data_IF_889517218185
#
_entry.id   IF_889517218185
#
_cell.length_a   1.000
_cell.length_b   1.000
_cell.length_c   1.000
_cell.angle_alpha   90.00
_cell.angle_beta   90.00
_cell.angle_gamma   90.00
#
_symmetry.space_group_name_H-M   'P 1'
#
loop_
_entity.id
_entity.type
_entity.pdbx_description
1 polymer ?
#
# COMPACT_ATOMS: atom_id res chain seq x y z
N UNK A 1 -4.61 8.95 -12.55
CA UNK A 1 -3.32 7.98 -12.67
C UNK A 1 -4.00 6.75 -13.33
N UNK A 2 -3.72 6.25 -13.97
CA UNK A 2 -3.67 4.67 -14.44
C UNK A 2 -2.84 3.98 -14.24
N UNK A 3 -2.71 2.78 -13.53
CA UNK A 3 -1.43 2.29 -13.00
C UNK A 3 -0.46 2.26 -14.55
N UNK A 4 0.76 2.61 -14.28
CA UNK A 4 1.74 2.35 -15.43
C UNK A 4 1.83 1.01 -16.43
N UNK A 5 1.36 0.22 -17.05
CA UNK A 5 1.43 -0.62 -17.82
C UNK A 5 2.61 -2.44 -17.31
N UNK A 6 3.88 -1.54 -16.75
CA UNK A 6 4.62 -2.33 -16.15
C UNK A 6 4.35 -2.76 -14.96
N UNK A 7 3.80 -2.08 -13.86
CA UNK A 7 3.10 -2.90 -12.93
C UNK A 7 2.02 -3.60 -13.51
N UNK A 8 0.99 -4.01 -14.32
CA UNK A 8 0.38 -4.63 -14.68
C UNK A 8 0.96 -6.38 -15.10
N UNK A 9 1.77 -5.83 -15.72
CA UNK A 9 2.79 -6.98 -16.45
C UNK A 9 3.42 -7.71 -15.59
N UNK A 10 3.66 -6.41 -14.41
CA UNK A 10 4.98 -7.76 -13.46
C UNK A 10 3.57 -8.31 -12.52
N UNK A 11 2.70 -7.76 -12.52
CA UNK A 11 1.50 -8.82 -11.91
C UNK A 11 1.12 -9.79 -12.27
N UNK A 12 0.46 -9.50 -13.92
CA UNK A 12 1.00 -11.12 -14.46
C UNK A 12 2.05 -12.32 -14.71
N UNK A 13 3.31 -11.38 -14.66
CA UNK A 13 4.73 -12.19 -15.10
C UNK A 13 4.47 -12.97 -13.52
N UNK A 14 3.90 -12.22 -12.50
CA UNK A 14 3.89 -12.77 -10.78
C UNK A 14 2.66 -14.14 -10.66
N UNK A 15 1.36 -13.96 -11.62
CA UNK A 15 0.46 -14.62 -11.48
C UNK A 15 0.74 -15.94 -12.19
N UNK A 16 1.73 -15.95 -13.51
CA UNK A 16 1.91 -16.93 -14.48
C UNK A 16 3.44 -17.59 -13.35
N UNK A 17 4.20 -17.27 -12.97
CA UNK A 17 5.45 -17.66 -12.32
C UNK A 17 4.67 -18.47 -10.93
N UNK A 18 3.85 -17.72 -9.94
CA UNK A 18 3.22 -18.31 -8.93
C UNK A 18 1.81 -19.75 -8.92
N UNK A 19 0.96 -19.08 -9.99
CA UNK A 19 0.15 -20.39 -10.24
C UNK A 19 0.45 -21.31 -11.20
N UNK A 20 1.28 -20.89 -12.33
CA UNK A 20 1.42 -21.85 -13.80
C UNK A 20 2.47 -22.74 -13.26
N UNK A 21 3.89 -21.90 -12.68
CA UNK A 21 4.88 -22.48 -12.73
C UNK A 21 5.07 -23.50 -10.87
N UNK A 22 5.30 -22.78 -10.13
CA UNK A 22 5.52 -22.57 -8.48
C UNK A 22 4.58 -23.65 -7.88
N UNK A 23 3.25 -22.93 -7.58
CA UNK A 23 2.47 -23.65 -6.83
C UNK A 23 2.08 -25.31 -7.41
N UNK A 24 1.97 -25.42 -8.62
CA UNK A 24 1.82 -27.14 -9.44
C UNK A 24 3.07 -27.63 -8.85
N UNK A 25 4.69 -27.26 -9.20
CA UNK A 25 5.59 -28.08 -8.62
C UNK A 25 6.00 -28.08 -6.99
N UNK A 26 5.37 -27.27 -6.15
CA UNK A 26 5.53 -27.43 -4.93
C UNK A 26 4.53 -28.44 -4.34
N UNK A 27 3.26 -28.60 -5.19
CA UNK A 27 1.96 -29.38 -4.51
C UNK A 27 2.52 -30.98 -5.03
N UNK A 28 3.17 -31.25 -6.07
CA UNK A 28 3.84 -32.22 -6.76
C UNK A 28 4.90 -33.24 -5.39
N UNK A 29 5.56 -31.83 -4.55
CA UNK A 29 6.25 -32.41 -3.03
C UNK A 29 5.43 -32.85 -2.04
N UNK A 30 4.60 -32.53 -2.16
CA UNK A 30 3.73 -32.68 -0.85
C UNK A 30 3.59 -34.67 -0.16
N UNK A 31 4.58 -34.26 1.41
CA UNK A 31 5.10 -35.51 2.01
C UNK A 31 5.90 -35.41 2.25
N UNK A 32 6.99 -34.74 1.18
CA UNK A 32 8.33 -34.72 1.54
C UNK A 32 8.68 -33.31 2.19
N UNK A 33 7.67 -32.13 1.71
CA UNK A 33 8.63 -30.84 2.02
C UNK A 33 7.64 -30.16 3.39
N UNK A 34 6.51 -30.71 3.26
CA UNK A 34 5.13 -30.85 4.36
C UNK A 34 4.14 -31.89 4.53
N UNK A 35 4.00 -31.85 5.53
CA UNK A 35 3.01 -32.94 6.01
C UNK A 35 1.55 -33.01 5.05
N UNK A 36 1.29 -34.53 4.83
CA UNK A 36 0.07 -34.96 4.03
C UNK A 36 -1.30 -34.52 4.96
N UNK A 37 -2.10 -33.96 3.86
CA UNK A 37 -3.62 -33.85 4.13
C UNK A 37 -3.64 -32.63 5.01
N UNK A 38 -2.71 -31.46 5.20
CA UNK A 38 -2.45 -30.26 5.78
C UNK A 38 -3.76 -29.85 4.47
N UNK A 39 -4.91 -29.56 4.82
CA UNK A 39 -5.73 -28.67 3.47
C UNK A 39 -5.27 -27.49 3.14
N UNK A 40 -5.64 -27.09 1.73
CA UNK A 40 -4.93 -25.65 0.97
C UNK A 40 -5.07 -24.32 2.38
N UNK A 41 -5.62 -24.36 3.20
CA UNK A 41 -6.09 -23.26 4.64
C UNK A 41 -4.84 -23.36 5.59
N UNK A 42 -3.74 -24.57 5.36
CA UNK A 42 -2.76 -24.64 6.85
C UNK A 42 -1.44 -23.71 6.74
N UNK A 43 -1.00 -22.93 7.50
CA UNK A 43 0.05 -22.52 7.31
C UNK A 43 1.49 -23.56 7.48
N UNK A 44 1.71 -24.66 7.77
CA UNK A 44 2.73 -25.68 7.42
C UNK A 44 2.26 -26.46 6.46
N UNK A 45 1.27 -26.20 5.56
CA UNK A 45 1.16 -26.85 4.18
C UNK A 45 1.50 -26.08 3.48
N UNK A 46 0.73 -25.86 2.23
CA UNK A 46 1.04 -24.94 0.87
C UNK A 46 0.68 -23.52 0.82
N UNK A 47 -0.02 -23.33 1.82
CA UNK A 47 -0.60 -21.86 2.04
C UNK A 47 0.67 -21.19 2.59
N UNK A 48 0.98 -21.85 3.49
CA UNK A 48 2.46 -21.42 3.95
C UNK A 48 3.37 -20.97 3.42
N UNK A 49 4.07 -21.34 2.15
CA UNK A 49 4.73 -21.44 0.99
C UNK A 49 3.98 -20.06 0.01
N UNK A 50 2.98 -19.51 0.19
CA UNK A 50 2.13 -18.66 -0.98
C UNK A 50 3.05 -17.54 -0.06
N UNK A 51 2.07 -17.30 1.52
CA UNK A 51 2.47 -16.34 1.80
C UNK A 51 4.14 -15.93 2.15
N UNK A 52 4.65 -16.84 3.28
CA UNK A 52 6.38 -17.04 2.77
C UNK A 52 7.04 -16.44 1.91
N UNK A 53 6.41 -16.68 0.59
CA UNK A 53 7.19 -16.71 -0.35
C UNK A 53 6.84 -15.16 -0.56
N UNK A 54 5.64 -14.89 -0.68
CA UNK A 54 5.24 -13.41 -0.84
C UNK A 54 5.72 -12.14 -0.15
N UNK A 55 5.68 -12.83 1.16
CA UNK A 55 6.51 -11.88 2.29
C UNK A 55 7.89 -11.61 2.33
N UNK A 56 8.61 -12.89 1.48
CA UNK A 56 9.77 -12.33 1.00
C UNK A 56 10.22 -11.60 -0.15
N UNK A 57 9.69 -11.26 -1.36
CA UNK A 57 9.74 -10.98 -2.34
C UNK A 57 8.77 -9.14 -1.35
N UNK A 58 7.92 -9.13 -0.86
CA UNK A 58 7.57 -7.50 -0.65
C UNK A 58 8.66 -7.03 0.30
N UNK A 59 9.38 -8.07 1.47
CA UNK A 59 10.39 -7.27 2.10
C UNK A 59 11.45 -7.21 1.21
N UNK A 60 12.45 -7.91 0.09
CA UNK A 60 12.94 -7.61 -0.23
C UNK A 60 13.09 -6.30 -1.19
N UNK A 61 12.19 -6.37 -1.85
CA UNK A 61 11.74 -4.65 -2.45
C UNK A 61 11.58 -3.88 -1.71
N UNK A 62 11.01 -3.86 -0.33
CA UNK A 62 10.99 -2.96 0.62
C UNK A 62 11.97 -2.28 0.99
N UNK A 63 12.80 -3.52 1.10
CA UNK A 63 14.17 -2.87 2.29
C UNK A 63 15.74 -2.44 0.83
N UNK A 64 15.14 -2.84 -0.24
CA UNK A 64 15.80 -2.30 -1.37
C UNK A 64 15.46 -0.31 -1.76
N UNK A 65 14.33 -0.40 -1.45
CA UNK A 65 13.61 0.63 -1.89
C UNK A 65 13.74 1.98 -0.52
N UNK A 66 13.42 1.13 0.67
CA UNK A 66 14.05 1.90 1.98
C UNK A 66 15.22 2.49 1.77
N UNK A 67 16.59 1.08 1.69
CA UNK A 67 17.85 2.15 1.73
C UNK A 67 17.93 3.12 0.83
N UNK A 68 17.53 2.66 -0.65
CA UNK A 68 17.96 3.81 -1.54
C UNK A 68 16.63 5.28 -1.52
N UNK A 69 15.88 5.26 -0.81
CA UNK A 69 15.00 6.70 -0.62
C UNK A 69 15.74 7.43 0.72
N UNK A 70 16.04 6.28 1.80
CA UNK A 70 16.99 7.32 2.81
C UNK A 70 18.45 7.68 2.59
N UNK A 71 18.56 6.81 1.66
CA UNK A 71 20.23 7.23 1.01
C UNK A 71 19.56 8.57 -0.25
N UNK A 72 19.15 9.03 -0.67
CA UNK A 72 19.09 9.77 -1.77
C UNK A 72 18.65 10.99 -1.08
N UNK A 73 17.80 10.56 0.19
CA UNK A 73 17.22 11.44 1.63
C UNK A 73 18.43 12.50 2.02
N UNK A 74 19.22 11.22 2.45
CA UNK A 74 20.87 12.06 3.50
C UNK A 74 21.58 12.53 2.34
N UNK A 75 21.92 12.37 1.08
CA UNK A 75 22.84 12.57 0.33
C UNK A 75 22.30 14.33 -0.64
N UNK A 76 20.71 14.25 -0.63
CA UNK A 76 19.89 16.05 -0.88
C UNK A 76 20.40 16.40 0.35
N UNK A 77 20.28 16.11 1.79
CA UNK A 77 20.45 16.89 2.61
C UNK A 77 21.41 17.42 2.90
N UNK A 78 22.49 16.59 2.67
CA UNK A 78 23.80 16.91 2.52
C UNK A 78 24.18 17.77 1.60
N UNK A 79 23.75 17.58 0.61
CA UNK A 79 24.34 18.68 -0.28
C UNK A 79 23.72 20.28 -0.02
N UNK A 80 22.50 20.06 0.30
CA UNK A 80 21.63 21.02 0.55
C UNK A 80 22.34 21.99 2.07
N UNK A 81 22.90 21.12 3.09
CA UNK A 81 23.66 22.05 3.84
C UNK A 81 25.00 22.17 3.65
N UNK A 82 25.30 21.51 2.64
CA UNK A 82 26.70 22.02 1.76
C UNK A 82 26.57 23.57 1.42
N UNK A 83 25.57 23.17 0.06
CA UNK A 83 25.55 24.30 -0.08
C UNK A 83 25.26 26.03 0.79
N UNK A 84 24.34 25.53 1.60
CA UNK A 84 24.05 26.74 2.44
C UNK A 84 25.45 27.06 3.20
N UNK A 85 26.13 26.08 3.72
CA UNK A 85 27.37 26.64 4.31
C UNK A 85 28.42 27.37 3.23
N UNK A 86 28.26 26.86 2.21
CA UNK A 86 29.08 27.87 1.27
C UNK A 86 28.88 29.19 0.53
N UNK A 87 26.91 29.28 0.77
CA UNK A 87 26.93 30.52 0.63
C UNK A 87 27.20 31.76 1.99
N UNK A 88 27.11 31.09 2.97
CA UNK A 88 27.47 31.95 4.46
C UNK A 88 28.66 32.00 4.51
N UNK A 89 29.81 31.86 4.19
CA UNK A 89 30.95 31.69 3.95
C UNK A 89 32.44 32.77 3.18
N UNK A 90 31.18 33.57 1.95
CA UNK A 90 32.50 34.67 1.49
C UNK A 90 31.15 35.15 0.43
N UNK A 91 31.32 36.39 0.85
CA UNK A 91 31.64 37.82 -0.19
C UNK A 91 32.58 38.24 -0.68
N UNK A 92 33.18 37.15 -1.61
CA UNK A 92 33.94 38.00 -2.89
C UNK A 92 33.37 38.43 -3.84
N UNK A 93 33.21 40.27 -3.66
CA UNK A 93 33.18 41.01 -4.42
C UNK A 93 33.94 40.20 -6.22
N UNK A 94 33.69 40.24 -6.86
CA UNK A 94 33.85 39.92 -8.20
C UNK A 94 34.06 38.50 -8.75
N UNK A 95 32.92 37.68 -8.54
CA UNK A 95 32.39 36.48 -9.63
C UNK A 95 30.75 36.76 -10.73
N UNK A 96 31.08 37.53 -11.73
CA UNK A 96 29.96 36.83 -12.93
C UNK A 96 29.53 36.08 -12.41
N UNK A 97 28.13 36.06 -11.91
CA UNK A 97 27.27 35.06 -11.35
C UNK A 97 26.56 34.22 -12.63
N UNK A 98 26.79 32.82 -12.07
CA UNK A 98 26.24 32.25 -13.89
C UNK A 98 24.70 32.79 -13.40
N UNK A 99 24.11 33.42 -14.21
CA UNK A 99 22.99 33.77 -14.13
C UNK A 99 21.51 32.56 -13.04
N UNK A 100 21.67 32.58 -12.21
CA UNK A 100 20.75 31.83 -11.75
C UNK A 100 19.16 31.82 -12.10
N UNK A 101 18.92 30.34 -12.68
CA UNK A 101 17.37 30.97 -14.37
C UNK A 101 16.31 31.44 -13.50
N UNK A 102 15.87 32.42 -14.10
CA UNK A 102 15.32 33.71 -14.00
C UNK A 102 13.85 32.86 -13.46
N UNK A 103 13.94 32.80 -12.36
CA UNK A 103 12.86 31.67 -11.17
C UNK A 103 11.16 32.65 -12.29
N UNK A 104 10.66 31.60 -12.56
CA UNK A 104 9.15 32.06 -13.45
C UNK A 104 8.10 33.00 -12.47
N UNK A 105 7.75 34.08 -13.42
CA UNK A 105 6.88 35.12 -12.80
C UNK A 105 5.72 34.47 -11.77
N UNK A 106 5.57 33.11 -12.15
CA UNK A 106 3.99 32.36 -12.27
C UNK A 106 4.79 31.35 -10.59
N UNK A 107 6.01 31.07 -10.90
CA UNK A 107 6.81 30.35 -9.75
C UNK A 107 7.32 31.46 -8.49
N UNK A 108 7.24 32.72 -8.49
CA UNK A 108 7.32 33.85 -7.57
C UNK A 108 6.22 34.03 -7.18
N UNK A 109 5.33 34.06 -7.66
CA UNK A 109 3.96 34.25 -7.59
C UNK A 109 2.96 32.76 -6.37
N UNK A 110 3.49 31.78 -6.69
CA UNK A 110 3.00 30.74 -6.35
C UNK A 110 3.88 30.68 -5.04
N UNK A 111 5.43 30.83 -4.69
CA UNK A 111 6.09 30.76 -3.50
C UNK A 111 5.34 31.73 -2.43
N UNK A 112 5.57 32.96 -2.88
CA UNK A 112 4.86 34.05 -2.44
C UNK A 112 3.44 33.76 -1.56
N UNK A 113 1.93 33.16 -1.65
CA UNK A 113 0.93 33.18 -1.40
C UNK A 113 1.44 31.80 -1.04
N UNK A 114 1.70 30.82 -1.33
CA UNK A 114 2.45 29.46 -0.36
C UNK A 114 3.37 30.43 1.04
N UNK A 115 4.09 30.65 0.92
CA UNK A 115 4.88 31.11 2.28
C UNK A 115 4.08 31.73 3.19
N UNK A 116 3.23 32.85 2.57
CA UNK A 116 2.10 34.09 3.37
C UNK A 116 1.25 32.97 4.42
N UNK A 117 0.71 31.87 3.94
CA UNK A 117 -0.18 31.07 4.67
C UNK A 117 0.74 29.94 5.67
N UNK A 118 1.63 29.88 5.78
CA UNK A 118 2.77 28.97 6.57
C UNK A 118 2.01 28.64 7.27
N UNK A 119 1.82 27.22 8.01
CA UNK A 119 1.71 26.37 9.45
C UNK A 119 2.90 26.97 10.20
N UNK A 120 2.77 27.67 11.32
CA UNK A 120 3.86 28.33 11.97
C UNK A 120 4.24 26.64 12.53
N UNK A 121 5.58 26.58 12.87
CA UNK A 121 6.29 25.60 13.36
C UNK A 121 6.49 25.28 14.65
N UNK A 122 6.10 26.20 15.26
CA UNK A 122 5.57 26.04 17.11
C UNK A 122 4.55 25.42 16.93
N UNK A 123 3.36 25.95 16.36
CA UNK A 123 2.22 24.87 16.43
C UNK A 123 1.73 23.32 16.04
N UNK A 124 2.98 23.21 14.76
CA UNK A 124 2.99 22.29 14.43
C UNK A 124 3.49 20.78 15.58
N UNK A 125 4.53 21.62 16.10
CA UNK A 125 5.52 20.80 16.68
C UNK A 125 4.83 20.53 18.13
N UNK A 126 4.11 21.75 18.63
CA UNK A 126 3.38 21.57 20.10
C UNK A 126 1.85 20.56 19.83
N UNK A 127 1.69 20.45 18.70
CA UNK A 127 -0.14 19.92 18.19
C UNK A 127 0.23 18.30 17.96
N UNK A 128 2.16 17.86 17.50
CA UNK A 128 2.67 16.83 17.30
C UNK A 128 3.03 16.06 18.70
N UNK A 129 3.40 16.98 19.45
CA UNK A 129 3.67 16.63 21.21
C UNK A 129 2.18 16.21 22.01
N UNK A 130 1.17 17.15 22.15
CA UNK A 130 0.17 17.13 22.52
C UNK A 130 -0.80 15.43 21.76
N UNK A 131 -0.51 15.44 20.10
CA UNK A 131 -1.37 14.08 20.20
C UNK A 131 -0.74 13.17 20.57
N UNK A 132 0.56 12.82 20.76
CA UNK A 132 1.69 11.70 20.57
C UNK A 132 1.52 11.42 22.21
N UNK A 133 1.30 12.48 23.36
CA UNK A 133 1.12 12.30 24.22
C UNK A 133 -0.13 11.38 24.73
N UNK A 134 -1.56 12.30 24.07
CA UNK A 134 -2.60 11.37 24.15
C UNK A 134 -2.18 10.16 23.77
N UNK A 135 -2.06 9.80 22.21
CA UNK A 135 -1.25 8.38 21.90
C UNK A 135 -0.95 7.72 22.42
N UNK A 136 -0.29 8.07 23.46
CA UNK A 136 0.92 7.57 24.45
C UNK A 136 -0.29 6.80 25.75
N UNK A 137 -1.01 7.76 26.12
CA UNK A 137 -1.87 7.28 27.19
C UNK A 137 -2.98 6.91 26.54
N UNK A 138 -3.91 7.04 25.41
CA UNK A 138 -4.97 6.19 25.33
C UNK A 138 -4.60 4.90 24.47
N UNK A 139 -3.55 4.84 23.41
CA UNK A 139 -3.22 3.16 22.56
C UNK A 139 -3.08 2.23 23.71
N UNK A 140 -2.56 1.90 25.36
CA UNK A 140 -2.13 0.45 25.96
C UNK A 140 -3.78 0.38 26.47
N UNK A 141 -4.59 1.24 26.87
CA UNK A 141 -5.89 1.41 27.24
C UNK A 141 -6.67 0.08 25.95
N UNK A 142 -6.47 0.24 24.73
CA UNK A 142 -7.22 -0.25 23.69
C UNK A 142 -6.82 -1.62 23.28
N UNK A 143 -5.57 -1.17 22.92
CA UNK A 143 -4.16 -2.72 22.79
C UNK A 143 -3.37 -2.68 24.39
N UNK A 144 -3.43 -3.52 25.15
CA UNK A 144 -2.92 -3.92 26.01
C UNK A 144 -1.48 -4.54 25.74
N UNK A 145 -1.11 -4.82 25.28
CA UNK A 145 0.23 -5.82 24.39
C UNK A 145 0.61 -4.64 23.93
N UNK A 146 0.56 -3.58 23.89
CA UNK A 146 1.23 -2.31 23.38
C UNK A 146 1.32 -1.44 24.31
N UNK A 147 2.08 -1.53 25.40
CA UNK A 147 2.77 -0.87 26.28
C UNK A 147 3.19 0.50 25.38
N UNK A 148 2.80 2.02 26.35
CA UNK A 148 3.36 3.17 26.48
C UNK A 148 4.64 3.51 26.39
N UNK A 149 5.86 3.07 26.37
CA UNK A 149 7.06 3.15 25.47
C UNK A 149 7.32 2.12 24.98
N UNK A 150 6.66 1.76 24.34
CA UNK A 150 6.85 1.44 23.14
C UNK A 150 6.35 2.50 22.04
N UNK A 151 5.29 3.14 22.10
CA UNK A 151 4.69 3.93 21.43
C UNK A 151 5.63 5.55 21.44
N UNK A 152 5.98 5.85 22.89
CA UNK A 152 7.14 6.23 22.50
C UNK A 152 8.35 6.62 21.87
N UNK A 153 8.71 5.65 21.37
CA UNK A 153 10.01 5.47 20.59
C UNK A 153 9.34 5.34 19.35
N UNK A 154 7.86 4.39 18.68
CA UNK A 154 7.34 4.54 17.39
C UNK A 154 7.62 6.51 17.55
N UNK A 155 6.59 7.55 18.34
CA UNK A 155 6.81 8.77 18.07
C UNK A 155 8.08 9.26 17.92
N UNK A 156 9.00 8.86 18.94
CA UNK A 156 10.46 9.92 18.82
C UNK A 156 10.82 9.18 17.16
N UNK A 157 10.82 7.86 16.48
CA UNK A 157 11.71 7.43 15.02
C UNK A 157 10.69 8.47 13.87
N UNK A 158 9.26 8.26 14.58
CA UNK A 158 8.29 8.52 13.01
C UNK A 158 8.44 9.96 12.16
N UNK A 159 9.07 10.87 13.12
CA UNK A 159 9.30 12.15 12.13
C UNK A 159 10.21 12.20 11.45
N UNK A 160 11.47 11.35 11.83
CA UNK A 160 12.35 11.02 10.77
C UNK A 160 11.91 10.08 9.45
N UNK A 161 11.17 9.34 9.48
CA UNK A 161 10.86 8.17 9.15
C UNK A 161 9.76 8.95 7.48
N UNK A 162 9.23 9.45 8.62
CA UNK A 162 7.86 10.71 7.94
C UNK A 162 8.13 11.47 6.60
N UNK A 163 9.41 12.30 7.33
CA UNK A 163 10.31 13.01 6.33
C UNK A 163 11.00 12.32 4.90
N UNK A 164 11.84 10.97 5.51
CA UNK A 164 12.09 10.23 4.18
C UNK A 164 11.09 9.83 3.55
N UNK A 165 10.11 9.71 4.15
CA UNK A 165 9.05 9.17 3.28
C UNK A 165 8.48 10.29 2.23
N UNK A 166 8.10 11.28 2.90
CA UNK A 166 7.51 12.19 2.19
C UNK A 166 8.34 12.96 1.23
N UNK A 167 9.52 12.56 1.06
CA UNK A 167 10.88 13.50 0.25
C UNK A 167 10.93 12.54 -0.78
N UNK A 168 10.92 11.02 -0.42
CA UNK A 168 10.86 10.25 -1.27
C UNK A 168 9.82 10.02 -2.08
N UNK A 169 8.55 9.85 -1.68
CA UNK A 169 7.72 10.22 -1.99
C UNK A 169 7.43 11.07 -3.49
N UNK A 170 7.91 12.36 -3.17
CA UNK A 170 8.33 13.80 -3.73
C UNK A 170 8.95 13.34 -4.95
N UNK A 171 10.23 12.51 -4.94
CA UNK A 171 10.82 12.63 -5.81
C UNK A 171 10.69 11.36 -6.71
N UNK A 172 9.70 10.25 -6.06
CA UNK A 172 9.14 9.12 -6.90
C UNK A 172 7.90 8.89 -7.56
N UNK A 173 7.05 9.84 -6.79
CA UNK A 173 5.54 9.67 -6.83
C UNK A 173 5.41 8.19 -6.54
N UNK A 174 5.72 7.87 -5.40
CA UNK A 174 5.96 6.62 -4.25
C UNK A 174 6.14 6.47 -3.20
N UNK A 175 4.73 6.00 -2.42
CA UNK A 175 4.49 5.90 -0.85
C UNK A 175 5.17 4.86 -0.31
N UNK A 176 6.28 4.68 0.77
CA UNK A 176 6.56 3.31 1.03
C UNK A 176 5.87 3.16 2.74
N UNK A 177 4.66 3.76 3.22
CA UNK A 177 4.22 3.30 4.75
C UNK A 177 3.96 2.36 4.65
N UNK A 178 3.56 1.53 3.91
CA UNK A 178 3.51 -0.37 4.10
C UNK A 178 4.86 -0.70 4.55
N UNK A 179 5.69 -0.28 4.16
CA UNK A 179 6.85 -0.93 4.18
C UNK A 179 7.42 -0.42 5.92
N UNK A 180 7.22 0.93 6.15
CA UNK A 180 8.02 1.31 7.35
C UNK A 180 7.09 0.65 8.12
N UNK A 181 5.49 0.72 8.11
CA UNK A 181 4.90 -0.17 8.89
C UNK A 181 5.53 -1.64 9.48
N UNK A 182 5.99 -2.07 8.18
CA UNK A 182 6.59 -3.78 8.85
C UNK A 182 7.40 -3.72 9.22
N UNK A 183 8.87 -2.36 9.38
CA UNK A 183 9.79 -2.61 10.04
C UNK A 183 9.29 -2.23 11.89
N UNK A 184 7.45 -1.25 11.94
CA UNK A 184 7.39 -1.61 13.18
C UNK A 184 7.07 -2.73 13.65
N UNK A 185 6.43 -3.65 12.54
CA UNK A 185 5.57 -5.04 12.93
C UNK A 185 7.16 -5.82 13.46
N UNK A 186 8.44 -5.75 12.86
CA UNK A 186 9.43 -6.40 13.02
C UNK A 186 10.80 -6.13 14.22
N UNK A 187 10.66 -5.13 14.69
CA UNK A 187 10.98 -3.92 15.70
C UNK A 187 10.38 -4.66 17.34
N UNK A 188 9.15 -3.74 17.24
CA UNK A 188 8.28 -3.87 18.05
C UNK A 188 8.10 -5.06 18.42
N UNK A 189 7.48 -5.90 17.58
CA UNK A 189 7.05 -7.60 17.77
C UNK A 189 8.08 -8.28 18.20
N UNK A 190 9.20 -8.46 17.78
CA UNK A 190 10.31 -8.88 18.18
C UNK A 190 10.53 -8.31 20.00
N UNK A 191 10.92 -7.21 20.40
CA UNK A 191 10.94 -6.40 21.14
C UNK A 191 9.54 -6.86 22.38
N UNK A 192 8.70 -6.95 22.25
CA UNK A 192 7.55 -7.82 23.05
C UNK A 192 8.10 -9.08 23.33
N UNK A 193 8.18 -9.76 22.13
CA UNK A 193 8.77 -11.05 22.40
C UNK A 193 7.10 -11.90 22.54
N UNK A 194 7.21 -13.04 22.49
CA UNK A 194 6.10 -13.87 22.33
C UNK A 194 5.52 -14.41 23.34
N UNK A 195 5.90 -13.87 24.18
CA UNK A 195 5.15 -14.40 25.80
C UNK A 195 4.44 -13.03 26.05
N UNK A 196 4.57 -11.95 25.97
CA UNK A 196 3.94 -10.72 26.16
C UNK A 196 3.03 -10.25 24.74
N UNK A 197 2.98 -11.06 24.13
CA UNK A 197 1.66 -10.97 23.00
C UNK A 197 2.13 -9.92 21.61
N UNK A 198 3.59 -10.07 21.64
CA UNK A 198 4.00 -9.59 20.58
C UNK A 198 3.59 -8.93 19.02
N UNK A 199 2.75 -10.66 18.57
CA UNK A 199 1.69 -10.25 17.53
C UNK A 199 0.88 -8.66 17.40
N UNK A 200 0.38 -9.03 18.39
CA UNK A 200 -0.68 -7.80 18.41
C UNK A 200 -0.01 -6.31 18.81
N UNK A 201 0.95 -6.28 19.76
CA UNK A 201 1.30 -5.06 19.56
C UNK A 201 3.01 -4.60 18.35
N UNK A 202 2.97 -6.19 17.42
CA UNK A 202 3.80 -5.53 16.61
C UNK A 202 2.65 -5.09 15.73
N UNK A 203 1.89 -5.64 15.30
CA UNK A 203 0.05 -5.35 14.38
C UNK A 203 0.07 -3.92 14.81
N UNK A 204 -0.53 -3.67 16.27
CA UNK A 204 -1.03 -2.41 16.43
C UNK A 204 0.41 -1.39 16.05
N UNK A 205 1.61 -0.90 16.69
CA UNK A 205 2.67 -0.33 16.06
C UNK A 205 2.76 0.23 14.64
N UNK A 206 2.64 -1.35 13.93
CA UNK A 206 2.41 -0.78 12.65
C UNK A 206 1.21 0.11 12.31
N UNK A 207 0.25 0.09 12.28
CA UNK A 207 -0.93 0.44 12.47
C UNK A 207 -0.47 2.40 12.67
N UNK A 208 -0.06 2.45 13.58
CA UNK A 208 0.36 3.80 14.20
C UNK A 208 1.02 4.34 13.29
N UNK A 209 2.81 3.67 12.96
CA UNK A 209 3.74 4.40 12.44
C UNK A 209 3.27 4.16 10.75
N UNK A 210 2.38 3.51 10.23
CA UNK A 210 1.82 3.65 8.64
C UNK A 210 1.03 4.78 8.60
N UNK A 211 0.27 4.75 9.88
CA UNK A 211 -0.73 6.08 9.39
C UNK A 211 0.35 6.89 9.49
N UNK A 212 0.82 7.38 10.35
CA UNK A 212 1.87 8.49 10.48
C UNK A 212 2.84 8.99 9.17
N UNK A 213 3.23 7.48 9.06
CA UNK A 213 4.06 8.14 7.53
C UNK A 213 3.11 8.40 6.12
N UNK A 214 2.23 7.39 6.13
CA UNK A 214 1.26 7.82 4.75
C UNK A 214 0.75 9.16 5.18
N UNK A 215 0.13 9.62 5.86
CA UNK A 215 -0.83 10.91 6.49
C UNK A 215 0.75 11.84 6.01
N UNK A 216 2.18 11.82 6.29
CA UNK A 216 2.89 12.85 5.74
C UNK A 216 3.02 13.00 4.67
N UNK A 217 3.16 11.64 4.00
CA UNK A 217 3.54 12.05 2.34
C UNK A 217 2.05 12.66 1.53
N UNK A 218 0.77 11.85 1.91
CA UNK A 218 -0.26 12.74 1.87
C UNK A 218 -0.44 13.77 1.49
N UNK A 219 -0.30 14.29 2.92
CA UNK A 219 -0.28 15.90 3.01
C UNK A 219 0.64 16.59 2.11
N UNK A 220 2.22 16.19 1.97
CA UNK A 220 2.88 16.66 1.14
C UNK A 220 2.47 17.12 -0.52
N UNK A 221 2.01 15.95 -0.68
CA UNK A 221 1.22 15.74 -2.14
C UNK A 221 0.24 16.46 -2.01
N UNK A 222 -0.60 16.75 -1.17
CA UNK A 222 -1.89 17.70 -0.92
C UNK A 222 -1.18 19.12 -1.18
N UNK A 223 -0.09 19.60 0.25
CA UNK A 223 0.19 21.19 -0.42
C UNK A 223 1.02 21.00 -1.54
N UNK A 224 1.44 20.22 -2.54
CA UNK A 224 1.92 20.07 -3.85
C UNK A 224 0.64 20.68 -4.84
N UNK A 225 -0.44 19.82 -4.39
CA UNK A 225 -1.53 20.59 -5.22
C UNK A 225 -2.14 21.46 -5.14
N UNK A 226 -2.28 22.40 -3.55
CA UNK A 226 -2.30 23.44 -3.22
C UNK A 226 -1.52 24.49 -4.30
N UNK A 227 0.06 24.55 -3.99
CA UNK A 227 1.01 25.58 -4.28
C UNK A 227 0.74 25.17 -5.78
N UNK A 228 0.40 24.49 -6.55
CA UNK A 228 0.29 24.47 -8.50
C UNK A 228 -1.41 25.47 -8.30
N UNK A 229 -2.15 25.22 -7.53
CA UNK A 229 -3.70 25.47 -7.62
C UNK A 229 -3.48 26.99 -6.79
N UNK A 230 -2.68 27.36 -6.42
CA UNK A 230 -2.77 28.97 -5.41
C UNK A 230 -4.02 28.62 -4.45
N UNK A 231 -3.90 27.59 -3.80
CA UNK A 231 -5.09 27.68 -2.58
C UNK A 231 -3.62 27.94 -1.43
N UNK A 232 -4.45 28.20 -0.61
CA UNK A 232 -3.45 28.25 1.09
C UNK A 232 -3.55 26.73 1.31
N UNK A 233 -2.61 26.85 2.14
CA UNK A 233 -2.01 25.58 2.88
C UNK A 233 -2.48 25.45 4.08
N UNK A 234 -2.91 26.81 5.03
CA UNK A 234 -3.94 26.61 6.01
C UNK A 234 -5.42 25.98 5.96
N UNK A 235 -6.00 26.29 4.74
CA UNK A 235 -7.27 25.76 4.41
C UNK A 235 -6.94 24.26 3.80
N UNK A 236 -5.89 23.73 3.11
CA UNK A 236 -5.86 22.40 2.84
C UNK A 236 -5.60 21.53 3.89
N UNK A 237 -4.34 22.01 4.61
CA UNK A 237 -4.81 21.36 6.65
C UNK A 237 -6.18 21.46 7.39
N UNK A 238 -6.97 22.43 7.34
CA UNK A 238 -8.37 22.01 8.07
C UNK A 238 -8.75 21.28 7.37
N UNK A 239 -9.04 21.07 6.00
CA UNK A 239 -9.70 20.32 5.42
C UNK A 239 -9.24 18.82 5.48
N UNK A 240 -8.21 18.44 5.72
CA UNK A 240 -7.66 17.18 6.19
C UNK A 240 -7.81 17.06 7.18
N UNK A 241 -8.06 17.85 8.37
CA UNK A 241 -8.38 17.65 9.63
C UNK A 241 -9.89 17.12 9.88
N UNK A 242 -10.58 18.06 8.98
CA UNK A 242 -12.16 17.82 9.29
C UNK A 242 -12.39 16.15 8.51
N UNK A 243 -11.76 16.27 7.24
CA UNK A 243 -11.52 14.60 6.57
C UNK A 243 -10.88 13.75 7.41
N UNK A 244 -10.27 13.66 8.40
CA UNK A 244 -9.64 12.63 9.54
C UNK A 244 -10.78 12.67 10.21
N UNK A 245 -11.19 13.77 10.65
CA UNK A 245 -12.56 13.46 12.00
C UNK A 245 -13.72 12.93 11.46
N UNK A 246 -14.12 13.04 10.68
CA UNK A 246 -15.17 11.98 9.27
C UNK A 246 -15.23 11.04 9.43
N UNK A 247 -13.46 10.14 8.73
CA UNK A 247 -12.98 9.24 8.77
C UNK A 247 -12.80 8.18 10.36
N UNK A 248 -12.51 8.76 10.91
CA UNK A 248 -12.04 8.01 12.44
C UNK A 248 -13.53 7.82 12.81
N UNK A 249 -14.50 8.37 12.46
CA UNK A 249 -15.59 7.81 13.03
C UNK A 249 -16.54 7.04 11.96
N UNK A 250 -16.43 7.59 10.32
CA UNK A 250 -17.46 6.68 9.58
C UNK A 250 -16.80 5.21 9.09
N UNK A 251 -15.30 5.57 9.02
CA UNK A 251 -14.62 4.12 9.08
C UNK A 251 -14.97 2.39 10.10
N UNK A 252 -14.72 3.16 11.36
CA UNK A 252 -15.38 2.05 12.38
C UNK A 252 -16.66 1.45 12.47
N UNK A 253 -17.65 2.51 12.07
CA UNK A 253 -18.57 2.16 11.88
C UNK A 253 -19.21 1.51 11.08
N UNK A 254 -18.94 1.54 10.10
CA UNK A 254 -19.09 0.76 8.39
C UNK A 254 -18.08 -0.76 8.49
N UNK A 255 -17.18 -0.57 9.45
CA UNK A 255 -16.16 -1.75 9.58
C UNK A 255 -17.17 -2.39 10.75
N UNK A 256 -17.91 -1.73 11.67
CA UNK A 256 -18.79 -2.95 12.65
C UNK A 256 -19.71 -3.32 12.20
N UNK A 257 -20.47 -2.56 11.43
CA UNK A 257 -21.76 -2.94 10.66
C UNK A 257 -20.85 -4.31 9.45
N UNK A 258 -20.39 -4.49 9.05
CA UNK A 258 -19.92 -5.73 7.78
C UNK A 258 -19.41 -6.79 9.31
N UNK A 259 -18.56 -6.39 10.30
CA UNK A 259 -18.19 -7.26 11.31
C UNK A 259 -19.66 -8.18 12.45
N UNK A 260 -20.70 -7.03 12.69
CA UNK A 260 -22.11 -7.70 12.87
C UNK A 260 -22.56 -8.90 11.65
N UNK A 261 -22.47 -8.25 10.68
CA UNK A 261 -23.30 -8.77 9.41
C UNK A 261 -22.66 -9.94 8.92
N UNK A 262 -21.47 -9.89 8.79
CA UNK A 262 -20.96 -11.22 8.18
C UNK A 262 -20.07 -11.93 9.23
N UNK A 263 -20.52 -12.92 9.95
CA UNK A 263 -19.77 -13.74 10.98
C UNK A 263 -18.58 -14.81 10.80
N UNK A 264 -18.48 -14.70 8.86
CA UNK A 264 -17.00 -15.44 8.66
C UNK A 264 -16.32 -14.34 8.25
N UNK A 265 -16.61 -12.97 8.08
CA UNK A 265 -15.57 -12.17 7.82
C UNK A 265 -13.93 -12.27 7.59
N UNK A 266 -13.52 -12.00 6.69
CA UNK A 266 -11.84 -12.39 6.69
C UNK A 266 -11.81 -13.39 6.62
N UNK A 267 -12.27 -14.67 6.43
CA UNK A 267 -12.03 -16.26 6.26
C UNK A 267 -11.81 -16.06 4.61
N UNK A 268 -11.03 -17.15 4.47
CA UNK A 268 -10.82 -17.60 3.19
C UNK A 268 -11.62 -17.85 1.99
N UNK A 269 -13.05 -18.80 2.97
CA UNK A 269 -13.87 -19.24 2.31
C UNK A 269 -15.19 -18.38 2.07
N UNK A 270 -14.93 -17.12 3.21
CA UNK A 270 -15.94 -15.92 3.10
C UNK A 270 -16.05 -15.17 1.94
N UNK A 271 -17.44 -14.57 1.79
CA UNK A 271 -17.70 -13.88 0.69
C UNK A 271 -16.65 -12.17 0.59
N UNK A 272 -16.17 -12.07 1.70
CA UNK A 272 -15.10 -10.93 1.93
C UNK A 272 -13.92 -11.70 2.84
N UNK A 273 -13.24 -12.07 1.80
CA UNK A 273 -11.74 -12.50 2.43
C UNK A 273 -10.62 -11.68 2.80
N UNK A 274 -10.02 -11.56 3.76
CA UNK A 274 -8.97 -10.12 3.83
C UNK A 274 -7.55 -10.77 3.90
N UNK A 275 -7.44 -11.09 2.73
CA UNK A 275 -5.82 -11.51 2.02
C UNK A 275 -4.87 -10.53 2.81
N UNK A 276 -4.98 -9.63 2.96
CA UNK A 276 -3.82 -8.71 3.79
C UNK A 276 -3.66 -8.88 5.20
N UNK A 277 -4.55 -9.09 5.65
CA UNK A 277 -4.43 -9.20 6.92
C UNK A 277 -4.02 -10.70 7.51
N UNK A 278 -4.41 -11.62 6.74
CA UNK A 278 -3.08 -12.65 6.93
C UNK A 278 -1.55 -12.50 6.38
N UNK A 279 -1.46 -11.85 5.83
CA UNK A 279 0.06 -11.05 5.42
C UNK A 279 0.30 -10.50 6.62
N UNK A 280 -0.02 -9.80 7.11
CA UNK A 280 0.55 -8.85 8.19
C UNK A 280 0.22 -9.73 9.46
N UNK A 281 -0.57 -10.52 9.50
CA UNK A 281 -0.64 -11.10 11.14
C UNK A 281 0.90 -12.05 10.56
N UNK A 282 0.86 -13.17 9.87
CA UNK A 282 2.07 -13.96 9.46
C UNK A 282 3.64 -13.11 9.42
N UNK A 283 3.43 -11.53 8.93
CA UNK A 283 4.68 -11.08 9.23
C UNK A 283 4.99 -10.34 10.59
N UNK A 284 3.96 -10.75 11.71
CA UNK A 284 3.94 -10.07 12.79
C UNK A 284 4.40 -11.90 13.42
N UNK A 285 3.57 -12.42 13.16
CA UNK A 285 4.35 -13.71 14.15
C UNK A 285 5.70 -14.17 13.60
N UNK A 286 5.92 -13.96 12.40
CA UNK A 286 7.87 -14.32 11.87
C UNK A 286 8.40 -13.24 12.60
N UNK A 287 8.35 -11.44 12.73
CA UNK A 287 9.06 -10.74 13.38
C UNK A 287 8.87 -11.30 15.20
N UNK A 288 8.10 -12.28 15.65
CA UNK A 288 7.95 -12.76 16.80
C UNK A 288 8.44 -13.88 17.66
N UNK A 289 8.53 -14.56 16.39
CA UNK A 289 9.27 -16.39 17.05
C UNK A 289 10.14 -16.80 15.88
N UNK A 290 10.58 -15.63 14.89
CA UNK A 290 11.57 -15.62 14.68
C UNK A 290 11.85 -17.18 13.47
N UNK A 291 12.39 -17.32 12.38
CA UNK A 291 12.77 -18.20 11.10
C UNK A 291 12.13 -19.32 11.34
N UNK A 292 12.54 -20.05 12.88
CA UNK A 292 11.99 -21.11 13.42
C UNK A 292 10.52 -22.09 12.99
N UNK A 293 9.25 -21.68 12.69
CA UNK A 293 8.13 -21.79 12.75
C UNK A 293 8.13 -22.08 11.48
N UNK A 294 8.93 -22.22 10.23
CA UNK A 294 8.45 -22.55 8.86
C UNK A 294 8.77 -23.47 8.50
N UNK A 295 8.16 -24.23 7.38
CA UNK A 295 8.43 -25.45 6.84
C UNK A 295 9.47 -25.87 6.61
N UNK A 296 9.81 -27.19 6.79
CA UNK A 296 11.24 -27.53 5.71
C UNK A 296 11.55 -27.00 4.11
N UNK A 297 12.39 -26.18 3.97
CA UNK A 297 12.96 -25.71 2.35
C UNK A 297 12.07 -24.33 1.92
N UNK A 298 11.49 -24.14 2.92
CA UNK A 298 10.33 -22.97 2.84
C UNK A 298 11.71 -21.62 2.96
N UNK A 299 12.66 -21.56 4.32
CA UNK A 299 13.05 -20.44 4.11
C UNK A 299 14.19 -20.45 3.68
N UNK A 300 14.51 -21.10 2.77
CA UNK A 300 15.82 -21.47 1.52
C UNK A 300 14.77 -20.62 0.36
N UNK A 301 13.85 -21.21 0.38
CA UNK A 301 13.28 -20.06 -0.99
C UNK A 301 12.84 -18.95 -0.33
N UNK A 302 12.28 -18.54 0.87
CA UNK A 302 12.73 -17.28 1.13
C UNK A 302 13.79 -16.16 0.78
N UNK A 303 14.94 -16.50 0.78
CA UNK A 303 16.39 -16.23 0.52
C UNK A 303 16.44 -16.26 -0.82
N UNK A 304 15.81 -16.94 -1.44
CA UNK A 304 16.28 -17.06 -2.51
C UNK A 304 15.29 -15.78 -3.62
N UNK A 305 13.78 -15.62 -3.51
CA UNK A 305 13.22 -14.63 -3.70
C UNK A 305 13.27 -13.51 -2.93
N UNK A 306 13.61 -13.19 -1.89
CA UNK A 306 14.12 -11.95 -1.19
C UNK A 306 15.67 -11.05 -2.16
N UNK A 307 16.56 -12.36 -2.57
CA UNK A 307 17.58 -11.95 -2.98
C UNK A 307 17.00 -11.45 -4.69
N UNK A 308 16.28 -12.45 -5.22
CA UNK A 308 16.09 -12.13 -6.63
C UNK A 308 15.20 -10.54 -6.72
N UNK A 309 14.53 -10.41 -5.52
CA UNK A 309 13.92 -9.30 -5.52
C UNK A 309 15.05 -7.52 -5.56
N UNK A 310 15.86 -8.31 -4.42
CA UNK A 310 16.89 -7.04 -4.52
C UNK A 310 17.62 -6.92 -5.63
N UNK A 311 18.34 -8.03 -6.31
CA UNK A 311 18.81 -7.97 -7.58
C UNK A 311 17.81 -7.26 -8.56
N UNK A 312 16.85 -7.58 -8.91
CA UNK A 312 15.64 -7.16 -9.78
C UNK A 312 16.03 -5.66 -9.90
N UNK A 313 15.38 -5.04 -8.50
CA UNK A 313 15.44 -4.10 -8.47
C UNK A 313 16.95 -3.15 -8.61
N UNK A 314 18.26 -3.54 -8.16
CA UNK A 314 19.33 -3.19 -8.24
C UNK A 314 19.79 -3.56 -9.71
N UNK A 315 19.08 -4.25 -10.54
CA UNK A 315 19.25 -4.13 -11.86
C UNK A 315 18.75 -3.28 -13.12
N UNK A 316 17.19 -3.03 -12.23
CA UNK A 316 16.48 -1.60 -12.85
C UNK A 316 17.10 -0.61 -12.73
N UNK A 317 17.62 -0.04 -11.63
CA UNK A 317 18.63 0.85 -11.36
C UNK A 317 19.51 0.75 -12.00
N UNK A 318 20.30 0.01 -12.15
CA UNK A 318 21.70 0.19 -13.10
C UNK A 318 21.25 0.49 -14.73
N UNK A 319 20.10 -0.31 -14.93
CA UNK A 319 19.86 -0.16 -16.13
C UNK A 319 18.97 1.09 -17.25
N UNK A 320 19.31 1.84 -15.82
CA UNK A 320 18.65 3.21 -15.96
C UNK A 320 16.94 3.48 -17.08
N UNK A 321 17.14 4.51 -18.31
CA UNK A 321 16.31 4.05 -19.27
C UNK A 321 15.70 2.85 -19.91
N UNK A 322 16.34 1.98 -19.68
CA UNK A 322 16.07 0.42 -19.89
C UNK A 322 15.54 -0.30 -18.48
N UNK A 323 15.35 0.51 -17.56
CA UNK A 323 14.87 -0.35 -16.51
C UNK A 323 13.10 -0.03 -16.49
N UNK A 324 12.80 0.65 -18.02
CA UNK A 324 11.48 0.80 -17.62
C UNK A 324 10.63 -0.48 -18.36
N UNK A 325 11.56 -1.85 -18.41
CA UNK A 325 11.29 -2.85 -18.84
C UNK A 325 11.53 -3.93 -17.98
N UNK A 326 12.21 -3.93 -16.69
CA UNK A 326 12.37 -4.44 -15.81
C UNK A 326 11.09 -4.94 -14.70
N UNK A 327 10.94 -5.90 -14.39
CA UNK A 327 9.20 -6.33 -13.63
C UNK A 327 9.77 -5.64 -12.23
N UNK A 328 8.43 -5.21 -11.31
CA UNK A 328 8.59 -5.12 -9.96
C UNK A 328 7.94 -6.15 -9.06
N UNK A 329 9.44 -6.19 -8.50
CA UNK A 329 8.74 -7.30 -7.53
C UNK A 329 7.65 -7.72 -6.52
N UNK A 330 7.42 -6.21 -6.02
CA UNK A 330 6.49 -5.94 -5.23
C UNK A 330 5.31 -6.09 -6.00
N UNK A 331 4.99 -5.60 -6.96
CA UNK A 331 4.02 -6.06 -8.11
C UNK A 331 3.67 -7.63 -8.58
N UNK A 332 5.13 -8.46 -9.07
CA UNK A 332 4.90 -9.66 -8.97
C UNK A 332 4.68 -10.70 -7.65
N UNK A 333 4.52 -9.88 -6.37
CA UNK A 333 4.48 -10.64 -5.06
C UNK A 333 2.74 -10.64 -4.63
N UNK A 334 1.92 -10.11 -5.29
CA UNK A 334 0.40 -9.83 -5.39
C UNK A 334 -0.45 -10.67 -5.78
N UNK A 335 -0.19 -11.42 -6.50
CA UNK A 335 -0.79 -12.90 -7.23
C UNK A 335 -0.03 -13.94 -6.18
N UNK A 336 0.85 -13.77 -5.63
CA UNK A 336 1.17 -15.25 -5.14
C UNK A 336 0.23 -15.69 -3.85
N UNK A 337 -0.18 -15.00 -3.16
CA UNK A 337 -1.26 -14.87 -2.52
C UNK A 337 -2.77 -14.65 -3.12
N UNK A 338 -2.99 -13.79 -3.56
CA UNK A 338 -4.70 -13.46 -4.09
C UNK A 338 -4.98 -14.33 -5.54
N UNK A 339 -4.23 -14.57 -5.95
CA UNK A 339 -4.74 -15.10 -6.91
C UNK A 339 -4.36 -14.69 -8.85
N UNK A 340 -4.45 -15.11 -9.68
CA UNK A 340 -4.03 -14.55 -10.87
C UNK A 340 -5.26 -14.10 -11.64
N UNK A 341 -6.36 -14.07 -10.60
CA UNK A 341 -7.52 -13.35 -11.76
C UNK A 341 -7.21 -11.84 -11.76
N UNK A 342 -7.58 -11.21 -10.76
CA UNK A 342 -6.84 -9.94 -11.18
C UNK A 342 -6.06 -9.46 -12.09
N UNK A 343 -5.05 -10.11 -12.05
CA UNK A 343 -3.97 -10.00 -12.80
C UNK A 343 -4.53 -9.70 -14.25
N UNK A 344 -5.43 -11.19 -15.10
CA UNK A 344 -6.06 -10.85 -16.12
C UNK A 344 -6.77 -10.01 -16.08
N UNK A 345 -7.80 -9.02 -15.28
CA UNK A 345 -8.43 -8.24 -15.34
C UNK A 345 -7.97 -6.91 -15.69
N UNK A 346 -6.74 -6.44 -14.27
CA UNK A 346 -5.77 -5.56 -14.91
C UNK A 346 -4.57 -5.90 -16.28
N UNK A 347 -4.68 -6.47 -17.04
CA UNK A 347 -4.18 -6.97 -17.97
C UNK A 347 -4.97 -6.60 -19.09
N UNK A 348 -6.15 -6.87 -19.15
CA UNK A 348 -7.27 -6.08 -20.08
C UNK A 348 -7.59 -4.85 -20.12
N UNK A 349 -7.50 -4.59 -19.19
CA UNK A 349 -7.72 -2.97 -18.81
C UNK A 349 -6.67 -2.12 -19.41
N UNK A 350 -5.38 -2.38 -19.09
CA UNK A 350 -4.13 -2.45 -19.86
C UNK A 350 -4.29 -2.39 -21.52
N UNK A 351 -4.69 -3.45 -21.90
CA UNK A 351 -4.89 -3.42 -23.29
C UNK A 351 -6.18 -2.61 -24.11
N UNK A 352 -7.01 -2.53 -23.27
CA UNK A 352 -8.29 -1.42 -24.38
C UNK A 352 -7.06 0.23 -23.82
N UNK A 353 -6.88 0.42 -22.67
CA UNK A 353 -5.93 1.87 -23.14
C UNK A 353 -4.62 1.86 -23.73
N UNK A 354 -3.97 0.92 -23.95
CA UNK A 354 -2.88 0.73 -25.03
C UNK A 354 -3.68 0.97 -26.21
N UNK A 355 -4.53 0.39 -26.53
CA UNK A 355 -5.20 0.20 -27.55
C UNK A 355 -5.76 1.74 -28.53
N UNK A 356 -6.56 2.11 -27.31
CA UNK A 356 -6.94 3.41 -26.92
C UNK A 356 -6.13 4.62 -27.47
N UNK A 357 -5.02 4.25 -26.87
CA UNK A 357 -3.31 5.46 -26.75
C UNK A 357 -2.97 5.47 -28.52
N UNK A 358 -3.24 4.18 -28.75
CA UNK A 358 -2.60 4.02 -30.65
C UNK A 358 -3.85 4.21 -31.74
N UNK A 359 -4.92 4.02 -31.08
CA UNK A 359 -6.11 5.08 -32.13
C UNK A 359 -5.98 6.98 -32.16
N UNK A 360 -5.94 6.89 -30.60
CA UNK A 360 -5.91 8.64 -29.97
C UNK A 360 -5.47 9.08 -28.96
N UNK A 361 -4.52 9.36 -29.04
CA UNK A 361 -3.87 9.54 -27.88
C UNK A 361 -4.08 10.58 -26.76
N UNK A 362 -4.67 11.76 -27.57
CA UNK A 362 -5.71 12.85 -27.02
C UNK A 362 -6.44 12.56 -26.52
N UNK A 363 -7.62 11.81 -26.92
CA UNK A 363 -8.34 11.50 -26.26
C UNK A 363 -8.39 10.36 -25.39
N UNK A 364 -7.32 9.52 -25.08
CA UNK A 364 -7.09 8.54 -23.99
C UNK A 364 -6.68 9.44 -22.73
N UNK A 365 -5.76 10.25 -23.18
CA UNK A 365 -5.34 10.88 -21.93
C UNK A 365 -5.92 11.80 -21.36
N UNK A 366 -7.26 12.67 -21.92
CA UNK A 366 -8.01 13.63 -21.52
C UNK A 366 -9.23 12.03 -20.71
N UNK A 367 -9.77 11.19 -21.12
CA UNK A 367 -10.72 10.73 -20.94
C UNK A 367 -10.87 9.38 -20.38
N UNK A 368 -9.39 8.88 -20.38
CA UNK A 368 -9.50 7.54 -19.58
C UNK A 368 -9.16 7.65 -18.46
N UNK A 369 -9.23 8.18 -17.80
CA UNK A 369 -9.04 8.65 -15.92
C UNK A 369 -10.76 8.65 -15.76
N UNK A 370 -11.27 8.93 -16.85
CA UNK A 370 -12.36 9.77 -16.36
C UNK A 370 -13.67 8.44 -16.10
N UNK A 371 -13.19 7.63 -17.79
CA UNK A 371 -13.80 5.93 -18.08
C UNK A 371 -13.24 5.05 -17.26
N UNK A 372 -12.04 5.19 -16.67
CA UNK A 372 -11.71 3.77 -15.73
C UNK A 372 -12.35 4.42 -14.28
N UNK A 373 -12.67 5.26 -14.01
CA UNK A 373 -13.06 5.79 -12.62
C UNK A 373 -15.08 5.51 -12.98
N UNK A 374 -15.84 5.70 -14.03
CA UNK A 374 -16.81 5.09 -14.29
C UNK A 374 -16.56 3.58 -14.01
N UNK A 375 -15.99 2.96 -14.28
CA UNK A 375 -15.88 1.28 -14.52
C UNK A 375 -15.79 1.03 -12.88
N UNK A 376 -15.05 1.43 -12.72
CA UNK A 376 -15.01 0.87 -10.67
C UNK A 376 -15.75 1.40 -9.97
N UNK A 377 -16.59 2.78 -10.27
CA UNK A 377 -18.19 3.12 -9.81
C UNK A 377 -18.92 2.11 -9.90
N UNK A 378 -19.15 1.78 -11.44
CA UNK A 378 -20.45 0.80 -12.13
C UNK A 378 -19.89 -0.42 -11.17
N UNK A 379 -18.63 -1.04 -10.86
CA UNK A 379 -18.73 -2.37 -10.54
C UNK A 379 -19.09 -1.68 -8.65
N UNK A 380 -18.63 -0.73 -8.07
CA UNK A 380 -19.13 -0.53 -6.74
C UNK A 380 -20.47 -0.19 -6.79
N UNK A 381 -21.64 -0.05 -7.58
CA UNK A 381 -22.76 0.51 -7.46
C UNK A 381 -23.76 -1.28 -7.75
N UNK A 382 -22.64 -1.97 -8.66
CA UNK A 382 -23.46 -3.31 -8.32
C UNK A 382 -23.51 -3.89 -7.01
N UNK A 383 -22.31 -3.94 -6.16
CA UNK A 383 -22.32 -4.20 -4.23
C UNK A 383 -23.95 -3.96 -3.67
N UNK A 384 -24.29 -2.74 -4.20
CA UNK A 384 -25.82 -2.38 -3.60
C UNK A 384 -26.95 -3.50 -4.03
N UNK A 385 -27.42 -3.96 -5.54
CA UNK A 385 -28.36 -4.85 -5.47
C UNK A 385 -27.58 -6.36 -5.17
N UNK A 386 -26.23 -6.70 -4.85
CA UNK A 386 -25.96 -7.95 -4.25
C UNK A 386 -26.26 -8.23 -2.91
N UNK A 387 -25.86 -6.74 -2.34
CA UNK A 387 -26.17 -6.41 -0.83
C UNK A 387 -27.48 -6.71 -0.25
N UNK A 388 -29.11 -6.17 -1.42
CA UNK A 388 -30.47 -6.21 -1.27
C UNK A 388 -30.77 -7.73 -1.62
N UNK A 389 -29.93 -8.38 -2.04
CA UNK A 389 -30.39 -10.10 -2.95
C UNK A 389 -29.50 -10.85 -1.78
N UNK A 390 -28.41 -10.48 -0.97
CA UNK A 390 -28.07 -11.36 0.02
C UNK A 390 -29.07 -11.29 1.64
N UNK A 391 -29.20 -9.95 1.67
CA UNK A 391 -30.22 -9.57 2.75
C UNK A 391 -31.25 -10.89 2.68
N UNK A 392 -32.10 -10.17 1.19
CA UNK A 392 -32.81 -11.65 1.20
C UNK A 392 -33.08 -12.65 1.08
N UNK A 393 -31.88 -13.12 1.33
CA UNK A 393 -31.50 -14.63 1.57
C UNK A 393 -31.49 -15.43 0.51
N UNK A 394 -31.01 -14.69 -1.01
CA UNK A 394 -31.48 -15.49 -2.20
C UNK A 394 -30.11 -16.19 -2.06
N UNK A 395 -29.97 -17.99 -2.39
CA UNK A 395 -28.67 -18.44 -2.73
C UNK A 395 -28.38 -18.55 -3.85
N UNK A 396 -27.36 -18.42 -4.33
CA UNK A 396 -26.50 -18.36 -5.70
C UNK A 396 -26.64 -20.00 -6.50
N UNK A 397 -26.74 -20.04 -7.40
CA UNK A 397 -26.40 -20.24 -8.61
C UNK A 397 -28.18 -19.20 -8.48
N UNK A 398 -27.95 -17.95 -9.35
CA UNK A 398 -28.99 -16.68 -9.65
C UNK A 398 -29.32 -16.89 -10.69
N UNK A 399 -30.05 -17.88 -11.60
CA UNK A 399 -31.21 -17.83 -12.98
C UNK A 399 -31.40 -16.50 -13.55
N UNK A 400 -30.74 -15.44 -14.15
CA UNK A 400 -31.17 -14.39 -14.39
C UNK A 400 -31.83 -15.02 -16.16
N UNK A 401 -32.57 -15.13 -16.13
CA UNK A 401 -33.24 -15.62 -17.79
C UNK A 401 -33.86 -14.17 -18.09
N UNK A 402 -33.13 -13.88 -19.16
CA UNK A 402 -33.88 -12.28 -20.21
C UNK A 402 -35.32 -13.27 -21.14
N UNK A 403 -36.59 -13.33 -20.94
CA UNK A 403 -37.21 -13.60 -21.88
C UNK A 403 -37.71 -12.61 -22.31
N UNK A 404 -38.24 -13.21 -23.67
CA UNK A 404 -39.33 -12.06 -24.18
C UNK A 404 -40.59 -11.98 -23.22
N UNK A 405 -41.44 -11.04 -23.18
CA UNK A 405 -42.69 -10.99 -22.43
C UNK A 405 -43.73 -12.56 -22.36
N UNK A 406 -43.75 -12.99 -23.79
CA UNK A 406 -44.92 -14.00 -23.85
C UNK A 406 -44.07 -15.76 -23.79
N UNK A 407 -42.67 -15.72 -23.78
CA UNK A 407 -42.00 -16.38 -22.87
C UNK A 407 -41.99 -17.11 -21.90
N UNK A 408 -42.07 -15.80 -21.16
CA UNK A 408 -42.13 -15.31 -19.83
C UNK A 408 -43.44 -16.26 -18.95
N UNK A 409 -44.39 -15.76 -19.70
CA UNK A 409 -45.98 -15.89 -19.37
C UNK A 409 -45.69 -17.18 -19.78
N UNK A 410 -45.58 -17.60 -20.41
CA UNK A 410 -45.95 -19.45 -20.94
C UNK A 410 -44.70 -20.05 -19.83
N UNK A 411 -43.51 -19.85 -19.15
CA UNK A 411 -42.82 -20.80 -18.42
C UNK A 411 -43.27 -20.37 -16.47
N UNK A 412 -43.74 -19.45 -16.49
CA UNK A 412 -44.44 -18.95 -15.30
C UNK A 412 -45.73 -19.74 -15.51
N UNK A 413 -46.41 -20.26 -16.01
CA UNK A 413 -47.59 -21.75 -15.82
C UNK A 413 -47.14 -22.37 -16.16
N UNK A 414 -46.39 -22.95 -16.74
CA UNK A 414 -45.63 -24.33 -16.17
C UNK A 414 -44.50 -24.52 -15.06
N UNK A 415 -43.91 -23.17 -14.34
CA UNK A 415 -43.44 -24.03 -13.62
C UNK A 415 -44.27 -23.09 -12.13
N UNK A 416 -45.70 -23.16 -12.31
CA UNK A 416 -46.71 -22.93 -11.34
C UNK A 416 -48.03 -24.04 -11.71
N UNK A 417 -47.74 -25.08 -12.08
CA UNK A 417 -48.35 -25.95 -12.29
C UNK A 417 -47.39 -27.27 -12.15
#
# INVERSE_FOLDING_TARGET
>A
MICPYIINISVLLGGILSWGIMWPLIKTNEGHWYEKGLGEGNLHGIQGYRVFIAIALILGDGLYNFVKVITHTLWGLYHQIQERKRENVLPVADQDSPSSPEISYDDRRRTQLFLKDQIPTWFAVAGYVAIAAISTATLPHIFHQLKWYYIIVIYLVAPTLAFCNAYGCGLTDWSLASTYGKLAIFTIGAWAGATQGGVLAGLAACGVMMNIVSTASDLMQDFKTGYLTLASPRSMFVSQIIGTTMGCVISPSVFWIFYKAFPDLGKSTSEYPAPYAIIYRNMAILGVQGFGSLPKNCLLLCYIFFAAAVIINLFKDFLGKKGKFVPLPMAMAIPFYIGPYFAIDMCVGSLILYVWERINKAKADAFAPAVASGLICGDGIWTLPASILALAGVKPPICMKFLSRATNVKVDTFLGS
#
